data_IF_179269030940
#
_entry.id   IF_179269030940
#
_cell.length_a   1.000
_cell.length_b   1.000
_cell.length_c   1.000
_cell.angle_alpha   90.00
_cell.angle_beta   90.00
_cell.angle_gamma   90.00
#
_symmetry.space_group_name_H-M   'P 1'
#
loop_
_entity.id
_entity.type
_entity.pdbx_description
1 polymer ?
#
# COMPACT_ATOMS: atom_id res chain seq x y z
N UNK A 1 9.76 -12.14 -1.79
CA UNK A 1 8.42 -12.14 -2.69
C UNK A 1 7.82 -13.40 -2.99
N UNK A 2 8.72 -14.00 -3.74
CA UNK A 2 8.20 -15.15 -3.97
C UNK A 2 6.97 -16.40 -3.33
N UNK A 3 7.36 -15.88 -1.77
CA UNK A 3 7.25 -17.06 -1.22
C UNK A 3 5.56 -16.08 -0.13
N UNK A 4 5.41 -15.10 -0.58
CA UNK A 4 4.22 -14.50 -0.25
C UNK A 4 2.64 -14.95 -0.78
N UNK A 5 3.37 -15.11 -2.47
CA UNK A 5 2.29 -16.17 -3.64
C UNK A 5 1.70 -16.98 -3.13
N UNK A 6 2.69 -18.17 -2.57
CA UNK A 6 2.70 -19.59 -1.88
C UNK A 6 1.68 -19.04 -0.53
N UNK A 7 1.82 -17.94 0.17
CA UNK A 7 0.83 -18.07 0.83
C UNK A 7 -0.65 -18.03 0.41
N UNK A 8 -0.39 -17.16 -0.20
CA UNK A 8 -1.65 -16.43 -0.85
C UNK A 8 -2.35 -17.73 -1.58
N UNK A 9 -1.79 -18.77 -2.04
CA UNK A 9 -2.22 -20.32 -1.99
C UNK A 9 -2.66 -21.16 -1.36
N UNK A 10 -1.81 -21.14 -0.09
CA UNK A 10 -2.22 -21.49 1.21
C UNK A 10 -3.50 -20.79 1.88
N UNK A 11 -3.89 -19.57 1.45
CA UNK A 11 -4.75 -19.26 2.35
C UNK A 11 -5.83 -19.03 1.41
N UNK A 12 -5.76 -20.67 0.02
CA UNK A 12 -7.15 -20.59 -0.23
C UNK A 12 -7.51 -19.87 -2.26
N UNK A 13 -6.50 -19.36 -2.34
CA UNK A 13 -6.16 -18.59 -3.78
C UNK A 13 -5.59 -19.56 -4.58
N UNK A 14 -5.86 -20.57 -5.49
CA UNK A 14 -5.56 -21.90 -6.10
C UNK A 14 -5.00 -20.74 -7.72
N UNK A 15 -4.06 -21.21 -8.49
CA UNK A 15 -3.66 -20.60 -9.35
C UNK A 15 -3.26 -19.05 -9.30
N UNK A 16 -2.71 -18.71 -7.65
CA UNK A 16 -1.98 -17.68 -7.82
C UNK A 16 -0.31 -17.52 -7.05
N UNK A 17 0.16 -18.68 -7.24
CA UNK A 17 1.65 -18.72 -6.74
C UNK A 17 2.58 -18.32 -7.43
N UNK A 18 3.98 -18.19 -7.41
CA UNK A 18 4.96 -17.19 -8.05
C UNK A 18 4.79 -17.30 -9.30
N UNK A 19 4.71 -18.83 -9.98
CA UNK A 19 4.61 -19.05 -11.45
C UNK A 19 3.97 -18.64 -11.75
N UNK A 20 2.13 -18.80 -11.47
CA UNK A 20 1.43 -18.39 -12.08
C UNK A 20 0.95 -16.89 -12.54
N UNK A 21 1.93 -16.22 -11.13
CA UNK A 21 1.95 -14.76 -11.42
C UNK A 21 2.80 -13.83 -12.09
N UNK A 22 3.92 -14.25 -12.07
CA UNK A 22 5.11 -13.88 -12.73
C UNK A 22 5.06 -13.35 -14.04
N UNK A 23 4.31 -14.40 -15.05
CA UNK A 23 4.07 -13.85 -16.52
C UNK A 23 3.56 -12.57 -16.81
N UNK A 24 2.53 -12.02 -15.73
CA UNK A 24 1.91 -10.62 -15.72
C UNK A 24 2.69 -9.53 -14.97
N UNK A 25 3.52 -10.01 -14.01
CA UNK A 25 4.34 -9.23 -13.85
C UNK A 25 5.34 -8.36 -14.78
N UNK A 26 5.70 -9.18 -15.56
CA UNK A 26 6.59 -9.30 -16.70
C UNK A 26 5.84 -8.70 -17.31
N UNK A 27 4.39 -9.34 -17.88
CA UNK A 27 4.05 -8.36 -19.38
C UNK A 27 3.73 -7.12 -18.79
N UNK A 28 3.23 -6.52 -17.62
CA UNK A 28 3.14 -5.33 -17.02
C UNK A 28 3.81 -4.59 -16.32
N UNK A 29 4.97 -5.02 -16.72
CA UNK A 29 6.55 -4.69 -16.04
C UNK A 29 6.10 -2.66 -16.72
N UNK A 30 5.70 -2.10 -15.97
CA UNK A 30 5.84 -0.49 -16.09
C UNK A 30 7.45 0.16 -15.78
N UNK A 31 7.81 0.98 -16.35
CA UNK A 31 8.90 1.40 -16.29
C UNK A 31 9.32 1.96 -14.96
N UNK A 32 9.91 0.71 -14.57
CA UNK A 32 10.21 0.58 -13.27
C UNK A 32 11.86 1.17 -13.36
N UNK A 33 12.28 1.90 -12.92
CA UNK A 33 13.64 2.85 -12.82
C UNK A 33 14.25 3.50 -10.89
N UNK A 34 15.00 3.32 -11.03
CA UNK A 34 15.46 3.80 -9.87
C UNK A 34 15.28 5.01 -10.30
N UNK A 35 15.25 6.22 -9.12
CA UNK A 35 15.63 7.66 -9.19
C UNK A 35 17.00 8.09 -10.05
N UNK A 36 17.15 8.80 -10.86
CA UNK A 36 18.59 9.54 -11.66
C UNK A 36 19.09 10.28 -10.74
N UNK A 37 18.45 11.19 -9.68
CA UNK A 37 19.36 11.57 -8.51
C UNK A 37 19.55 10.55 -7.56
N UNK A 38 21.07 10.53 -6.75
CA UNK A 38 21.41 10.05 -5.90
C UNK A 38 22.20 10.97 -4.63
N UNK A 39 22.31 10.60 -3.93
CA UNK A 39 22.93 11.45 -2.72
C UNK A 39 23.92 11.07 -1.57
N UNK A 40 25.17 11.11 -1.44
CA UNK A 40 25.57 10.69 -0.33
C UNK A 40 25.82 10.28 1.19
N UNK A 41 24.21 10.63 1.45
CA UNK A 41 23.51 10.51 3.05
C UNK A 41 22.66 8.65 2.40
N UNK A 42 21.97 8.59 1.48
CA UNK A 42 21.35 7.24 0.93
C UNK A 42 22.88 6.45 1.01
N UNK A 43 24.15 6.78 0.31
CA UNK A 43 24.54 6.04 -0.20
C UNK A 43 25.34 5.82 1.21
N UNK A 44 25.34 6.29 2.03
CA UNK A 44 26.01 6.32 3.64
C UNK A 44 24.98 5.05 4.17
N UNK A 45 23.53 5.04 4.27
CA UNK A 45 22.61 4.56 4.45
C UNK A 45 22.95 3.08 4.23
N UNK A 46 23.18 2.23 2.73
CA UNK A 46 23.40 1.30 2.34
C UNK A 46 24.44 1.01 2.92
N UNK A 47 25.14 1.67 3.09
CA UNK A 47 27.00 1.02 3.44
C UNK A 47 26.41 0.31 5.04
N UNK A 48 25.81 1.50 5.86
CA UNK A 48 25.80 1.52 7.23
C UNK A 48 24.60 -0.29 7.19
N UNK A 49 23.90 -0.32 6.60
CA UNK A 49 23.03 -1.93 6.39
C UNK A 49 23.93 -2.76 6.26
N UNK A 50 24.91 -2.94 5.29
CA UNK A 50 25.87 -3.56 4.77
C UNK A 50 26.90 -3.92 6.01
N UNK A 51 27.16 -3.04 6.58
CA UNK A 51 28.24 -3.16 8.04
C UNK A 51 27.81 -3.98 8.84
N UNK A 52 25.93 -4.04 8.97
CA UNK A 52 25.32 -4.38 10.01
C UNK A 52 24.83 -5.58 9.94
N UNK A 53 25.32 -6.66 9.02
CA UNK A 53 25.01 -7.53 7.92
C UNK A 53 23.83 -7.77 7.22
N UNK A 54 23.33 -6.97 6.35
CA UNK A 54 22.22 -6.71 5.30
C UNK A 54 22.81 -6.56 4.21
N UNK A 55 23.26 -7.37 3.09
CA UNK A 55 23.96 -7.10 2.43
C UNK A 55 23.30 -6.10 1.14
N UNK A 56 24.55 -5.41 -0.11
CA UNK A 56 24.06 -4.18 -0.88
C UNK A 56 23.51 -5.50 -2.01
N UNK A 57 22.10 -4.53 -2.22
CA UNK A 57 21.23 -5.70 -3.86
C UNK A 57 21.27 -4.34 -4.43
N UNK A 58 21.65 -4.79 -5.94
CA UNK A 58 21.05 -3.85 -7.02
C UNK A 58 19.65 -3.50 -7.74
N UNK A 59 18.81 -5.02 -6.44
CA UNK A 59 17.26 -5.29 -7.47
C UNK A 59 16.62 -5.89 -6.30
N UNK A 60 15.76 -5.55 -5.69
CA UNK A 60 14.60 -6.21 -4.57
C UNK A 60 13.95 -7.32 -5.06
N UNK A 61 13.73 -7.20 -6.57
CA UNK A 61 12.64 -7.84 -7.28
C UNK A 61 13.05 -8.66 -7.99
N UNK A 62 14.86 -9.19 -7.86
CA UNK A 62 15.18 -10.14 -8.82
C UNK A 62 15.15 -11.68 -8.25
N UNK A 63 14.21 -11.86 -7.22
CA UNK A 63 14.43 -13.06 -6.35
C UNK A 63 14.44 -12.98 -5.21
N UNK A 64 15.63 -12.64 -4.32
CA UNK A 64 15.49 -12.34 -3.04
C UNK A 64 15.31 -10.85 -3.32
N UNK A 65 14.52 -10.57 -1.80
CA UNK A 65 14.50 -9.03 -1.13
C UNK A 65 15.59 -9.10 -0.06
N UNK A 66 15.84 -10.06 0.05
CA UNK A 66 17.27 -9.95 1.22
C UNK A 66 18.05 -8.68 0.86
N UNK A 67 18.18 -7.71 1.57
CA UNK A 67 19.26 -6.73 1.16
C UNK A 67 19.12 -5.40 1.56
N UNK A 68 19.62 -3.90 0.65
CA UNK A 68 20.07 -2.62 1.30
C UNK A 68 20.16 -2.16 -0.34
N UNK A 69 19.61 -1.11 -0.67
CA UNK A 69 19.64 -0.41 -2.01
C UNK A 69 18.60 0.65 -2.34
N UNK A 70 18.93 1.14 -2.89
CA UNK A 70 18.14 2.44 -4.10
C UNK A 70 16.38 1.68 -4.70
N UNK A 71 15.24 1.97 -4.04
CA UNK A 71 14.24 1.91 -4.77
C UNK A 71 14.21 1.76 -5.86
N UNK A 72 13.85 0.83 -6.46
CA UNK A 72 13.12 0.86 -7.86
C UNK A 72 11.74 2.01 -8.01
N UNK A 73 11.38 2.72 -8.87
CA UNK A 73 10.28 3.71 -8.65
C UNK A 73 9.48 4.07 -9.87
N UNK A 74 8.20 4.22 -9.75
CA UNK A 74 7.32 4.11 -10.98
C UNK A 74 7.35 5.70 -11.48
N UNK A 75 8.37 5.75 -12.16
CA UNK A 75 8.88 7.31 -12.28
C UNK A 75 9.74 7.17 -13.99
N UNK A 76 8.98 8.36 -14.61
CA UNK A 76 9.99 8.27 -16.05
C UNK A 76 9.95 9.44 -16.76
N UNK A 77 11.38 10.00 -17.06
CA UNK A 77 11.70 11.64 -17.51
C UNK A 77 11.49 12.52 -16.11
N UNK A 78 11.61 11.95 -14.86
CA UNK A 78 11.28 12.68 -13.62
C UNK A 78 9.91 13.05 -13.39
N UNK A 79 8.68 12.03 -14.12
CA UNK A 79 7.56 12.31 -13.35
C UNK A 79 6.76 10.66 -13.45
N UNK A 80 5.52 11.20 -12.51
CA UNK A 80 4.75 9.81 -12.20
C UNK A 80 4.54 8.92 -13.72
N UNK A 81 4.67 7.74 -13.22
CA UNK A 81 4.10 7.06 -14.10
C UNK A 81 2.83 6.00 -14.27
N UNK A 82 2.06 6.73 -14.23
CA UNK A 82 0.42 6.21 -13.34
C UNK A 82 -0.34 5.08 -13.87
N UNK A 83 -0.83 4.08 -13.70
CA UNK A 83 -1.94 3.12 -14.34
C UNK A 83 -2.66 4.02 -15.47
N UNK A 84 -3.01 5.14 -15.10
CA UNK A 84 -4.34 5.90 -15.98
C UNK A 84 -3.23 6.36 -17.02
N UNK A 85 -1.98 6.96 -16.86
CA UNK A 85 -1.11 7.32 -17.91
C UNK A 85 -0.54 6.21 -18.78
N UNK A 86 -0.74 5.10 -18.28
CA UNK A 86 0.22 4.07 -19.06
C UNK A 86 -1.31 3.32 -20.23
N UNK A 87 -2.18 2.81 -19.23
CA UNK A 87 -3.59 2.24 -19.73
C UNK A 87 -4.56 2.48 -20.13
N UNK A 88 -5.18 4.01 -19.31
CA UNK A 88 -6.10 4.66 -19.66
C UNK A 88 -5.85 5.69 -20.83
N UNK A 89 -4.75 6.64 -20.51
CA UNK A 89 -4.84 7.64 -21.74
C UNK A 89 -4.59 7.07 -22.86
N UNK A 90 -3.78 6.23 -23.23
CA UNK A 90 -3.85 5.75 -24.71
C UNK A 90 -4.77 5.29 -25.43
N UNK A 91 -5.58 5.00 -24.77
CA UNK A 91 -7.10 4.37 -25.31
C UNK A 91 -8.11 4.77 -24.98
N UNK A 92 -8.40 6.18 -24.23
CA UNK A 92 -9.70 7.00 -23.63
C UNK A 92 -10.35 7.64 -24.42
N UNK A 93 -9.54 7.17 -25.81
CA UNK A 93 -10.61 8.15 -27.09
C UNK A 93 -11.29 6.67 -27.81
N UNK A 94 -11.61 5.67 -27.87
CA UNK A 94 -12.02 4.66 -28.42
C UNK A 94 -13.39 4.38 -28.69
N UNK A 95 -13.80 4.90 -28.98
CA UNK A 95 -15.54 4.65 -29.35
C UNK A 95 -16.23 3.60 -28.67
N UNK A 96 -15.41 2.19 -28.01
CA UNK A 96 -16.09 1.27 -26.97
C UNK A 96 -15.78 1.56 -25.65
N UNK A 97 -15.01 2.56 -25.39
CA UNK A 97 -14.76 3.32 -23.87
C UNK A 97 -15.46 4.50 -23.68
N UNK A 98 -16.74 4.42 -22.66
CA UNK A 98 -16.53 5.62 -21.89
C UNK A 98 -16.11 5.80 -20.61
N UNK A 99 -15.87 7.13 -20.28
CA UNK A 99 -15.03 7.68 -18.90
C UNK A 99 -15.81 8.40 -18.43
N UNK A 100 -16.28 8.28 -17.15
CA UNK A 100 -17.08 9.18 -15.97
C UNK A 100 -15.85 9.38 -15.28
N UNK A 101 -15.64 10.74 -15.22
CA UNK A 101 -15.02 11.48 -14.06
C UNK A 101 -16.29 12.02 -13.46
N UNK A 102 -15.62 12.37 -11.62
CA UNK A 102 -16.65 12.99 -10.58
C UNK A 102 -17.88 11.94 -10.37
N UNK A 103 -17.84 10.93 -10.92
CA UNK A 103 -19.05 9.54 -10.77
C UNK A 103 -18.83 9.07 -9.75
N UNK A 104 -20.02 9.24 -8.74
CA UNK A 104 -19.73 8.14 -7.67
C UNK A 104 -20.62 7.20 -7.61
N UNK A 105 -20.35 5.58 -7.23
CA UNK A 105 -20.90 4.86 -7.32
C UNK A 105 -21.77 4.62 -6.11
N UNK A 106 -23.13 5.01 -5.90
CA UNK A 106 -24.04 4.44 -4.82
C UNK A 106 -24.04 3.61 -4.38
N UNK A 107 -24.75 2.07 -5.35
CA UNK A 107 -25.23 0.54 -4.90
C UNK A 107 -25.09 0.30 -6.12
N UNK A 108 -25.03 -1.07 -5.79
CA UNK A 108 -25.29 -2.09 -6.83
C UNK A 108 -26.49 -2.36 -6.59
N UNK A 109 -26.90 -3.25 -8.02
CA UNK A 109 -28.88 -3.37 -8.24
C UNK A 109 -28.35 -4.63 -8.68
N UNK A 110 -29.18 -5.48 -8.01
CA UNK A 110 -29.37 -7.01 -7.91
C UNK A 110 -30.96 -7.53 -8.65
N UNK A 111 -30.93 -8.56 -8.98
CA UNK A 111 -31.86 -9.16 -9.69
C UNK A 111 -32.00 -10.64 -9.37
N UNK A 112 -33.26 -11.19 -8.48
CA UNK A 112 -33.23 -12.40 -8.29
C UNK A 112 -34.05 -13.24 -9.24
N UNK A 113 -33.70 -14.43 -9.49
CA UNK A 113 -34.33 -15.34 -10.23
C UNK A 113 -34.20 -16.76 -10.05
N UNK A 114 -34.39 -18.13 -10.58
CA UNK A 114 -34.28 -19.20 -10.01
C UNK A 114 -32.04 -19.76 -10.07
N UNK A 115 -31.63 -18.86 -11.07
CA UNK A 115 -30.29 -19.36 -10.86
C UNK A 115 -29.67 -18.98 -9.71
N UNK A 116 -30.46 -17.45 -8.86
CA UNK A 116 -29.99 -17.13 -7.77
C UNK A 116 -29.86 -15.64 -8.00
N UNK A 117 -29.31 -15.08 -7.28
CA UNK A 117 -28.76 -13.65 -6.92
C UNK A 117 -27.96 -13.10 -8.35
N UNK A 118 -28.27 -12.34 -9.16
CA UNK A 118 -27.07 -11.87 -10.48
C UNK A 118 -27.09 -9.83 -10.14
N UNK A 119 -26.31 -9.80 -10.10
CA UNK A 119 -26.01 -7.49 -10.15
C UNK A 119 -26.21 -7.19 -11.97
N UNK A 120 -27.22 -6.64 -11.94
CA UNK A 120 -27.70 -6.17 -13.50
C UNK A 120 -27.06 -4.76 -13.78
N UNK A 121 -26.99 -3.84 -12.91
CA UNK A 121 -26.17 -2.53 -12.52
C UNK A 121 -25.66 -2.02 -11.57
N UNK A 122 -25.72 -0.40 -11.82
CA UNK A 122 -24.98 -0.09 -10.97
C UNK A 122 -25.69 1.72 -10.72
N UNK A 123 -26.13 1.97 -9.66
CA UNK A 123 -26.69 3.12 -9.40
C UNK A 123 -25.41 4.40 -9.24
N UNK A 124 -25.48 5.29 -9.83
CA UNK A 124 -24.07 6.49 -9.38
C UNK A 124 -24.68 7.70 -9.90
N UNK A 125 -24.22 8.60 -9.16
CA UNK A 125 -24.26 10.19 -9.10
C UNK A 125 -23.17 10.36 -10.61
N UNK A 126 -24.35 10.95 -11.54
CA UNK A 126 -23.06 11.46 -12.73
C UNK A 126 -23.89 12.74 -12.98
N UNK A 127 -22.92 13.90 -12.83
CA UNK A 127 -23.27 15.50 -13.50
C UNK A 127 -24.16 16.04 -12.19
N UNK A 128 -24.63 15.19 -11.01
CA UNK A 128 -25.12 15.37 -9.89
C UNK A 128 -27.03 14.83 -10.09
N UNK A 129 -27.17 14.26 -11.40
CA UNK A 129 -28.30 13.41 -11.69
C UNK A 129 -28.01 11.54 -11.25
N UNK A 130 -28.68 10.99 -10.79
CA UNK A 130 -28.88 9.99 -10.15
C UNK A 130 -28.72 9.38 -11.77
N UNK A 131 -28.31 8.35 -11.71
CA UNK A 131 -28.16 7.69 -13.29
C UNK A 131 -27.94 6.24 -12.68
N UNK A 132 -28.86 4.85 -13.75
CA UNK A 132 -28.56 3.62 -13.45
C UNK A 132 -27.63 2.99 -14.83
N UNK A 133 -26.93 2.55 -14.75
CA UNK A 133 -25.99 1.91 -15.96
C UNK A 133 -25.91 0.64 -15.72
N UNK A 134 -26.89 0.09 -16.73
CA UNK A 134 -26.79 -0.84 -16.62
C UNK A 134 -25.92 -2.14 -17.16
N UNK A 135 -25.42 -2.55 -16.81
CA UNK A 135 -24.41 -3.99 -17.18
C UNK A 135 -24.88 -5.71 -18.25
N UNK A 136 -24.54 -5.20 -19.30
CA UNK A 136 -24.83 -7.11 -19.92
C UNK A 136 -24.23 -8.14 -19.45
N UNK A 137 -23.23 -7.74 -19.03
CA UNK A 137 -22.11 -8.92 -18.93
C UNK A 137 -21.89 -9.14 -17.41
N UNK A 138 -20.88 -8.11 -16.83
CA UNK A 138 -20.51 -8.15 -15.62
C UNK A 138 -20.48 -6.81 -15.24
N UNK A 139 -20.51 -6.20 -13.86
CA UNK A 139 -20.13 -5.27 -13.11
C UNK A 139 -18.61 -5.95 -12.80
N UNK A 140 -17.46 -4.81 -12.28
CA UNK A 140 -16.12 -4.98 -11.55
C UNK A 140 -16.49 -3.92 -10.76
N UNK A 141 -15.82 -4.29 -9.81
CA UNK A 141 -15.40 -3.21 -8.34
C UNK A 141 -13.91 -2.96 -8.19
N UNK A 142 -13.51 -2.03 -8.48
CA UNK A 142 -11.99 -1.30 -8.89
C UNK A 142 -11.59 -0.36 -7.59
N UNK A 143 -12.60 -0.63 -6.13
CA UNK A 143 -12.53 0.95 -5.09
C UNK A 143 -11.76 0.66 -4.46
N UNK A 144 -10.91 -0.30 -4.31
CA UNK A 144 -10.00 -0.47 -3.41
C UNK A 144 -10.65 -0.76 -2.37
N UNK A 145 -8.99 -1.27 -1.39
CA UNK A 145 -9.11 -2.15 0.04
C UNK A 145 -10.45 -1.26 1.21
N UNK A 146 -10.81 -0.10 0.68
CA UNK A 146 -11.56 1.03 1.74
C UNK A 146 -12.98 0.68 0.92
N UNK A 147 -13.08 1.19 -0.41
CA UNK A 147 -14.27 1.20 -0.70
C UNK A 147 -15.32 0.09 -1.78
N UNK A 148 -14.29 -0.78 -1.78
CA UNK A 148 -14.94 -1.68 -2.96
C UNK A 148 -15.53 -2.51 -1.45
N UNK A 149 -15.63 -2.94 -0.19
CA UNK A 149 -15.83 -3.58 0.83
C UNK A 149 -17.14 -2.21 1.15
N UNK A 150 -16.98 -1.21 1.01
CA UNK A 150 -18.46 -0.27 1.25
C UNK A 150 -19.16 -0.31 0.53
N UNK A 151 -18.88 -0.18 -0.65
CA UNK A 151 -20.05 -0.36 -1.44
C UNK A 151 -20.75 -1.82 -1.84
N UNK A 152 -19.98 -2.70 -1.53
CA UNK A 152 -20.65 -4.53 -1.27
C UNK A 152 -21.81 -4.02 -0.30
N UNK A 153 -21.48 -3.50 0.78
CA UNK A 153 -22.25 -3.61 2.45
C UNK A 153 -23.52 -2.36 2.15
N UNK A 154 -23.55 -0.82 1.22
CA UNK A 154 -24.10 -0.10 1.17
C UNK A 154 -25.09 -1.10 -0.11
N UNK A 155 -24.61 -2.12 -0.48
CA UNK A 155 -26.15 -2.87 -1.78
C UNK A 155 -25.96 -3.98 -1.29
N UNK A 156 -25.86 -4.15 0.05
CA UNK A 156 -26.77 -5.01 1.19
C UNK A 156 -26.07 -6.40 1.35
N UNK A 157 -24.91 -6.53 0.59
CA UNK A 157 -23.57 -7.65 0.72
C UNK A 157 -22.66 -7.43 2.08
N UNK A 158 -22.75 -8.33 3.18
CA UNK A 158 -21.89 -8.25 4.16
C UNK A 158 -22.33 -8.70 5.44
N UNK A 159 -21.95 -8.39 6.44
CA UNK A 159 -22.71 -8.65 8.32
C UNK A 159 -23.88 -8.06 7.95
N UNK A 160 -24.92 -9.44 7.82
CA UNK A 160 -26.35 -9.09 8.93
C UNK A 160 -27.32 -8.10 9.57
N UNK A 161 -26.05 -8.11 10.89
CA UNK A 161 -25.97 -7.23 11.71
C UNK A 161 -25.87 -5.66 11.38
N UNK A 162 -24.45 -5.63 11.24
CA UNK A 162 -23.90 -4.25 10.39
C UNK A 162 -25.10 -3.77 9.46
N UNK A 163 -25.57 -4.09 8.57
CA UNK A 163 -26.76 -3.77 7.43
C UNK A 163 -27.94 -3.74 8.13
N UNK A 164 -28.92 -4.41 8.78
CA UNK A 164 -29.80 -3.87 9.56
C UNK A 164 -29.61 -2.72 10.63
N UNK A 165 -28.67 -2.29 11.32
CA UNK A 165 -28.47 -1.24 11.87
C UNK A 165 -28.27 -0.10 11.23
N UNK A 166 -28.53 -0.18 9.65
CA UNK A 166 -28.11 1.20 8.67
C UNK A 166 -29.49 0.91 7.95
N UNK A 167 -30.26 0.09 7.97
CA UNK A 167 -31.75 -0.35 7.53
C UNK A 167 -31.44 -0.45 6.25
N UNK A 168 -30.59 -0.94 5.91
CA UNK A 168 -30.06 -1.80 4.31
C UNK A 168 -30.52 -3.36 4.36
N UNK A 169 -31.71 -3.64 3.24
CA UNK A 169 -31.72 -5.18 3.38
C UNK A 169 -30.68 -6.14 2.56
N UNK A 170 -30.89 -6.81 3.22
CA UNK A 170 -29.59 -8.36 2.97
C UNK A 170 -29.90 -8.84 1.75
N UNK A 171 -28.60 -8.85 0.95
CA UNK A 171 -28.86 -9.34 -0.48
C UNK A 171 -28.11 -10.50 0.01
N UNK A 172 -26.65 -10.42 0.52
CA UNK A 172 -25.82 -12.15 0.56
C UNK A 172 -25.86 -11.28 1.82
N UNK A 173 -25.66 -12.46 3.36
CA UNK A 173 -25.28 -12.41 4.34
C UNK A 173 -23.24 -12.89 4.30
N UNK A 174 -22.97 -11.77 4.60
CA UNK A 174 -21.31 -12.14 4.01
C UNK A 174 -20.65 -11.06 5.09
N UNK A 175 -20.29 -11.63 6.13
CA UNK A 175 -19.84 -10.85 7.63
C UNK A 175 -17.86 -10.85 7.41
N UNK A 176 -17.52 -11.35 6.70
CA UNK A 176 -15.92 -11.31 5.90
C UNK A 176 -16.04 -10.33 4.80
N UNK A 177 -16.95 -9.57 4.83
CA UNK A 177 -16.56 -8.31 3.72
C UNK A 177 -16.87 -7.28 4.37
N UNK A 178 -15.34 -6.58 4.27
CA UNK A 178 -14.66 -5.56 5.49
C UNK A 178 -13.52 -5.83 6.65
N UNK A 179 -13.99 -7.36 6.56
CA UNK A 179 -13.02 -7.52 7.51
C UNK A 179 -11.63 -8.13 6.97
N UNK A 180 -10.78 -8.57 8.04
CA UNK A 180 -9.35 -9.01 7.30
C UNK A 180 -8.77 -7.76 6.61
N UNK A 181 -8.95 -6.46 7.27
CA UNK A 181 -7.72 -5.31 6.67
C UNK A 181 -6.69 -5.35 6.96
N UNK A 182 -5.66 -5.44 6.51
CA UNK A 182 -3.95 -5.84 6.71
C UNK A 182 -3.31 -4.62 5.92
N UNK A 183 -2.34 -3.77 6.43
CA UNK A 183 -1.87 -2.58 5.95
C UNK A 183 -0.43 -2.80 6.99
N UNK A 184 0.65 -2.02 5.90
CA UNK A 184 1.88 -1.75 6.32
C UNK A 184 1.87 -0.72 7.71
N UNK A 185 2.40 -1.13 9.00
CA UNK A 185 2.37 -0.40 10.04
C UNK A 185 3.74 0.47 9.54
N UNK A 186 4.61 1.76 9.74
CA UNK A 186 5.39 2.26 9.71
C UNK A 186 6.02 3.12 10.43
N UNK A 187 6.92 3.30 10.77
CA UNK A 187 7.63 3.67 13.00
C UNK A 187 9.03 4.88 11.55
N UNK A 188 8.31 6.12 12.21
CA UNK A 188 9.23 6.92 11.64
C UNK A 188 10.18 7.34 12.60
N UNK A 189 11.67 7.24 12.58
CA UNK A 189 12.84 7.40 13.50
C UNK A 189 13.50 8.59 12.48
N UNK A 190 13.79 9.62 12.90
CA UNK A 190 14.43 11.23 13.17
C UNK A 190 15.76 10.79 13.76
N UNK A 191 16.64 11.25 12.82
CA UNK A 191 17.82 11.08 13.10
C UNK A 191 18.63 12.91 12.11
N UNK A 192 18.92 13.63 13.38
CA UNK A 192 19.28 14.93 13.07
C UNK A 192 21.23 14.47 12.27
N UNK A 193 21.34 15.27 10.99
CA UNK A 193 22.48 15.18 10.73
C UNK A 193 23.71 16.25 11.08
N UNK A 194 24.88 16.14 11.27
CA UNK A 194 25.67 17.33 11.28
C UNK A 194 25.64 18.14 10.05
N UNK A 195 26.19 19.45 10.55
CA UNK A 195 26.38 20.61 9.23
C UNK A 195 27.54 20.26 8.28
N UNK A 196 26.86 20.24 7.02
CA UNK A 196 27.30 20.25 5.84
C UNK A 196 26.68 19.04 5.18
N UNK A 197 26.28 17.94 5.88
CA UNK A 197 25.81 16.73 5.59
C UNK A 197 24.66 17.09 4.58
N UNK A 198 24.49 16.32 3.60
CA UNK A 198 23.15 16.77 2.64
C UNK A 198 22.04 15.80 3.09
N UNK A 199 21.10 16.80 3.19
CA UNK A 199 19.72 16.81 3.46
C UNK A 199 18.28 17.41 2.79
N UNK A 200 17.33 17.09 2.29
CA UNK A 200 16.68 17.71 1.91
C UNK A 200 16.15 18.61 2.27
N UNK A 201 15.89 18.20 3.59
CA UNK A 201 15.23 19.50 4.49
C UNK A 201 15.69 21.00 3.90
N UNK A 202 16.15 21.13 3.84
CA UNK A 202 16.63 22.78 2.59
C UNK A 202 16.37 22.99 1.34
N UNK A 203 16.54 21.82 0.94
CA UNK A 203 16.17 21.40 -0.59
C UNK A 203 15.07 21.86 -0.98
N UNK A 204 13.90 21.39 0.15
CA UNK A 204 12.61 21.25 -0.03
C UNK A 204 11.93 22.59 0.80
N UNK A 205 12.50 23.62 1.35
CA UNK A 205 11.94 24.69 1.99
C UNK A 205 12.91 26.32 1.46
N UNK A 206 11.77 27.23 1.68
CA UNK A 206 12.38 28.46 1.32
C UNK A 206 12.92 28.18 -0.12
N UNK A 207 13.92 29.09 -0.32
CA UNK A 207 15.25 29.46 -1.23
C UNK A 207 15.58 27.88 -2.61
N UNK A 208 15.73 26.85 -1.38
CA UNK A 208 15.89 25.91 -1.85
C UNK A 208 14.92 25.22 -2.62
N UNK A 209 13.49 25.08 -2.16
CA UNK A 209 12.43 24.63 -2.84
C UNK A 209 11.68 25.84 -4.11
N UNK A 210 12.62 26.80 -4.01
CA UNK A 210 12.14 27.57 -5.17
C UNK A 210 13.14 27.21 -6.88
N UNK A 211 14.30 26.83 -6.38
CA UNK A 211 15.76 26.47 -6.99
C UNK A 211 15.64 24.85 -7.47
N UNK A 212 14.47 24.05 -6.75
CA UNK A 212 14.26 22.96 -7.10
C UNK A 212 13.07 22.89 -8.10
N UNK A 213 12.54 23.86 -7.71
CA UNK A 213 10.69 23.93 -8.44
C UNK A 213 11.50 24.47 -10.41
N UNK A 214 12.70 25.16 -10.12
CA UNK A 214 12.60 25.72 -11.62
C UNK A 214 13.73 24.44 -11.95
N UNK A 215 14.54 24.08 -11.55
CA UNK A 215 15.62 22.73 -11.92
C UNK A 215 14.30 21.58 -12.41
N UNK A 216 13.63 21.49 -11.88
CA UNK A 216 12.44 20.59 -12.28
C UNK A 216 11.27 20.93 -13.59
N UNK A 217 11.21 22.53 -13.32
CA UNK A 217 10.37 22.93 -14.85
C UNK A 217 11.41 23.12 -15.88
N UNK A 218 13.16 23.40 -15.95
CA UNK A 218 13.58 23.01 -17.17
C UNK A 218 14.22 22.23 -17.11
N UNK A 219 14.06 21.17 -16.40
CA UNK A 219 15.45 19.77 -16.82
C UNK A 219 14.81 18.92 -16.17
N UNK A 220 13.45 18.87 -15.60
CA UNK A 220 13.22 17.70 -14.58
C UNK A 220 13.87 16.92 -14.10
N UNK A 221 14.92 17.37 -13.10
CA UNK A 221 15.80 17.36 -12.21
C UNK A 221 15.58 17.48 -10.90
N UNK A 222 16.29 16.94 -9.73
CA UNK A 222 16.67 17.47 -8.41
C UNK A 222 15.31 16.30 -7.33
N UNK A 223 15.26 17.16 -6.08
CA UNK A 223 14.43 16.58 -4.96
C UNK A 223 12.93 16.15 -5.44
N UNK A 224 11.98 16.89 -6.51
CA UNK A 224 10.60 16.88 -6.82
C UNK A 224 10.27 15.34 -7.77
N UNK A 225 12.15 14.63 -8.31
CA UNK A 225 11.49 13.71 -9.21
C UNK A 225 11.76 12.51 -8.43
N UNK A 226 12.42 12.56 -7.34
CA UNK A 226 12.62 11.69 -6.12
C UNK A 226 11.73 10.49 -5.80
N UNK A 227 10.91 9.54 -5.55
CA UNK A 227 10.27 8.79 -4.41
C UNK A 227 10.09 9.34 -3.09
N UNK A 228 8.72 9.27 -2.51
CA UNK A 228 9.13 9.46 -1.36
C UNK A 228 10.16 8.70 0.37
N UNK A 229 10.38 7.09 -0.36
CA UNK A 229 11.55 6.99 0.24
C UNK A 229 12.69 6.41 -1.00
N UNK A 230 14.16 6.69 -1.14
CA UNK A 230 14.87 6.62 -2.38
C UNK A 230 15.38 5.41 -2.18
N UNK A 231 16.26 4.97 -0.75
CA UNK A 231 16.82 4.26 -0.34
C UNK A 231 16.30 3.05 0.49
N UNK A 232 16.27 2.05 1.12
CA UNK A 232 16.16 1.45 2.25
C UNK A 232 16.38 -0.31 2.09
N UNK A 233 15.87 -1.28 2.84
CA UNK A 233 16.68 -2.32 2.93
C UNK A 233 14.89 -3.53 3.55
N UNK A 234 15.32 -4.84 2.87
CA UNK A 234 14.56 -5.61 3.89
C UNK A 234 15.77 -6.35 4.75
N UNK A 235 15.36 -7.03 5.90
CA UNK A 235 16.32 -7.15 6.95
C UNK A 235 15.07 -8.57 7.55
N UNK A 236 16.54 -9.05 7.81
CA UNK A 236 16.20 -10.57 8.67
C UNK A 236 16.29 -10.47 10.32
N UNK A 237 15.00 -9.95 10.80
CA UNK A 237 14.75 -9.19 11.94
C UNK A 237 15.90 -9.71 13.22
N UNK A 238 15.88 -11.27 12.91
CA UNK A 238 15.84 -12.58 13.68
C UNK A 238 16.21 -13.75 13.01
N UNK A 239 17.05 -15.09 13.62
CA UNK A 239 17.64 -16.00 12.97
C UNK A 239 16.71 -17.46 13.10
N UNK A 240 15.38 -16.78 13.76
CA UNK A 240 13.85 -18.01 13.21
C UNK A 240 13.92 -17.40 12.42
N UNK A 241 13.77 -16.26 11.44
CA UNK A 241 12.91 -15.84 10.38
C UNK A 241 13.46 -16.54 8.97
N UNK A 242 13.34 -16.99 8.50
CA UNK A 242 13.48 -17.55 7.30
C UNK A 242 13.48 -16.64 6.01
N UNK A 243 12.93 -15.84 6.33
CA UNK A 243 12.94 -14.73 5.02
C UNK A 243 12.86 -13.29 5.59
N UNK A 244 12.87 -12.01 4.57
CA UNK A 244 12.83 -10.36 5.55
C UNK A 244 11.59 -10.62 5.94
N UNK A 245 11.58 -9.89 7.48
CA UNK A 245 10.03 -9.73 7.93
C UNK A 245 10.04 -7.96 8.25
N UNK A 246 11.19 -7.30 8.21
CA UNK A 246 11.31 -5.79 8.16
C UNK A 246 11.44 -5.14 6.92
N UNK A 247 11.25 -3.80 6.44
CA UNK A 247 11.29 -2.93 5.43
C UNK A 247 11.52 -2.02 5.59
N UNK A 248 12.71 -1.30 5.31
CA UNK A 248 13.14 -0.11 5.99
C UNK A 248 13.16 0.95 5.15
N UNK A 249 12.13 2.46 5.21
CA UNK A 249 11.91 3.76 4.10
C UNK A 249 12.91 4.30 4.75
N UNK A 250 14.04 4.93 3.91
CA UNK A 250 15.15 5.78 4.06
C UNK A 250 14.88 6.84 3.13
N UNK A 251 15.12 8.37 3.75
CA UNK A 251 14.56 9.43 3.09
C UNK A 251 15.90 10.18 3.93
N UNK A 252 16.66 10.91 3.29
CA UNK A 252 17.52 12.49 3.82
C UNK A 252 16.58 13.65 4.22
N UNK A 253 15.59 13.49 4.54
CA UNK A 253 14.67 14.07 5.67
C UNK A 253 13.86 13.75 6.29
N UNK A 254 13.60 15.02 7.19
CA UNK A 254 12.84 14.56 8.78
C UNK A 254 11.91 15.48 8.33
N UNK A 255 10.61 15.06 8.88
CA UNK A 255 9.06 15.85 9.37
C UNK A 255 9.24 16.58 10.87
N UNK A 256 8.40 17.34 11.09
CA UNK A 256 7.76 17.42 12.39
C UNK A 256 6.98 16.27 12.87
N UNK A 257 7.22 15.44 13.12
CA UNK A 257 6.35 14.45 14.01
C UNK A 257 5.01 14.56 14.72
N UNK A 258 5.35 15.57 15.41
CA UNK A 258 4.45 16.04 16.54
C UNK A 258 2.88 16.95 15.58
N UNK A 259 3.67 17.38 14.67
CA UNK A 259 2.47 18.18 13.55
C UNK A 259 1.47 16.67 12.67
N UNK A 260 2.87 16.08 12.46
CA UNK A 260 2.23 14.52 11.77
C UNK A 260 1.20 14.01 12.42
N UNK A 261 1.43 13.65 13.36
CA UNK A 261 0.77 12.71 14.81
C UNK A 261 -0.79 12.99 14.96
N UNK A 262 -0.80 14.69 14.96
CA UNK A 262 -2.08 15.78 14.55
C UNK A 262 -2.62 15.94 13.69
N UNK A 263 -2.26 14.87 12.48
CA UNK A 263 -2.73 15.31 11.32
C UNK A 263 -2.17 16.33 9.98
N UNK A 264 -1.09 16.91 10.58
CA UNK A 264 -0.65 17.75 9.77
C UNK A 264 0.11 17.01 8.64
N UNK A 265 0.22 17.86 7.26
CA UNK A 265 1.09 17.28 6.25
C UNK A 265 1.94 18.32 5.49
N UNK A 266 3.30 17.17 5.31
CA UNK A 266 4.32 18.44 4.88
C UNK A 266 5.38 18.94 5.71
N UNK A 267 5.07 18.99 6.65
CA UNK A 267 5.96 20.16 8.04
C UNK A 267 6.99 19.11 7.69
N UNK A 268 8.23 19.88 7.79
CA UNK A 268 9.39 19.90 7.78
C UNK A 268 10.40 19.94 9.17
N UNK A 269 11.07 19.29 9.43
CA UNK A 269 11.99 19.56 10.37
C UNK A 269 12.58 20.68 10.26
N UNK A 270 12.71 21.74 11.24
CA UNK A 270 13.66 23.08 11.25
C UNK A 270 15.84 22.30 11.24
N UNK A 271 15.75 21.44 11.18
CA UNK A 271 17.20 20.62 11.12
C UNK A 271 16.88 20.00 10.10
N UNK A 272 18.78 20.44 9.31
CA UNK A 272 18.45 19.03 8.26
C UNK A 272 18.84 17.81 9.29
N UNK A 273 17.86 16.39 8.26
CA UNK A 273 18.21 14.93 9.04
C UNK A 273 18.20 14.23 8.21
N UNK A 274 17.86 12.98 8.66
CA UNK A 274 17.64 11.42 8.03
C UNK A 274 16.24 10.94 8.38
N UNK A 275 15.72 9.88 7.90
CA UNK A 275 14.30 9.34 8.24
C UNK A 275 14.77 8.10 7.94
N UNK A 276 15.05 7.23 9.17
CA UNK A 276 14.90 5.20 8.94
C UNK A 276 13.62 5.18 9.25
N UNK A 277 12.70 4.40 8.74
CA UNK A 277 11.49 4.11 9.56
C UNK A 277 11.29 2.64 9.01
N UNK A 278 11.55 1.67 9.98
CA UNK A 278 11.51 0.55 10.11
C UNK A 278 9.30 -0.02 9.48
N UNK A 279 9.34 -0.89 9.06
CA UNK A 279 8.10 -1.42 8.64
C UNK A 279 7.52 -2.94 8.87
N UNK A 280 6.93 -3.44 9.60
CA UNK A 280 6.90 -5.07 9.63
C UNK A 280 6.16 -5.14 8.23
N UNK A 281 6.42 -6.43 7.48
CA UNK A 281 5.95 -6.65 6.12
C UNK A 281 5.53 -8.04 6.31
N UNK A 282 4.95 -8.35 7.29
CA UNK A 282 3.41 -9.74 7.38
C UNK A 282 3.25 -9.45 8.57
N UNK A 283 2.07 -7.95 9.15
CA UNK A 283 1.89 -7.81 10.35
C UNK A 283 0.50 -9.32 10.74
N UNK A 284 0.54 -9.66 11.60
CA UNK A 284 -0.48 -10.71 12.25
C UNK A 284 -1.82 -9.91 12.51
N UNK A 285 -1.79 -8.44 13.33
CA UNK A 285 -2.73 -7.83 13.57
C UNK A 285 -3.72 -7.63 12.14
N UNK A 286 -5.17 -8.17 12.19
CA UNK A 286 -6.16 -7.51 11.35
C UNK A 286 -7.19 -6.60 12.01
N UNK A 287 -7.72 -5.78 11.01
CA UNK A 287 -8.78 -4.89 10.96
C UNK A 287 -9.71 -5.04 10.22
N UNK A 288 -10.83 -4.23 10.38
CA UNK A 288 -11.86 -3.80 9.51
C UNK A 288 -12.37 -2.70 8.89
N UNK A 289 -13.31 -2.68 7.76
CA UNK A 289 -13.87 -1.62 7.07
C UNK A 289 -15.21 -2.02 6.80
N UNK A 290 -16.02 -0.39 7.88
CA UNK A 290 -17.54 -0.94 7.70
C UNK A 290 -18.23 0.54 7.14
N UNK A 291 -19.44 0.31 6.66
CA UNK A 291 -20.28 1.53 6.55
C UNK A 291 -20.42 2.48 7.74
N UNK A 292 -20.37 3.16 7.72
CA UNK A 292 -20.98 4.33 8.76
C UNK A 292 -22.12 5.05 8.58
N UNK A 293 -22.63 4.96 7.71
CA UNK A 293 -23.82 5.65 7.21
C UNK A 293 -24.32 5.06 5.63
N UNK A 294 -25.65 5.61 5.35
CA UNK A 294 -25.95 5.12 3.91
C UNK A 294 -25.87 6.13 3.11
N UNK A 295 -25.24 6.85 3.16
CA UNK A 295 -24.55 8.07 1.90
C UNK A 295 -23.41 7.30 1.74
N UNK A 296 -23.06 6.98 0.40
CA UNK A 296 -21.69 6.45 -0.38
C UNK A 296 -20.44 7.58 -0.09
N UNK A 297 -20.83 8.59 0.11
CA UNK A 297 -19.80 9.84 0.31
C UNK A 297 -19.17 10.01 2.02
N UNK A 298 -20.35 9.66 2.52
CA UNK A 298 -19.75 9.29 3.87
C UNK A 298 -18.28 8.65 4.19
N UNK A 299 -17.18 8.87 4.78
CA UNK A 299 -16.06 8.02 5.16
C UNK A 299 -16.35 6.69 5.55
N UNK A 300 -15.95 5.50 5.73
CA UNK A 300 -16.51 4.05 6.22
C UNK A 300 -15.72 4.18 7.78
N UNK A 301 -16.22 3.41 8.66
CA UNK A 301 -15.48 3.20 9.72
C UNK A 301 -14.31 2.43 9.39
N UNK A 302 -12.93 2.69 9.41
CA UNK A 302 -11.61 2.17 9.31
C UNK A 302 -11.11 1.99 10.31
N UNK A 303 -10.76 0.56 11.03
CA UNK A 303 -10.11 0.39 12.13
C UNK A 303 -8.77 -0.91 11.67
N UNK A 304 -7.92 -0.07 11.88
CA UNK A 304 -6.76 -0.85 11.22
C UNK A 304 -6.12 -1.67 12.36
N UNK A 305 -6.61 -1.47 13.69
CA UNK A 305 -6.24 -2.58 14.82
C UNK A 305 -4.41 -2.67 14.81
N UNK A 306 -3.68 -1.77 14.50
CA UNK A 306 -2.35 -1.51 14.72
C UNK A 306 -1.52 -2.41 15.89
N UNK A 307 -0.83 -2.88 15.64
CA UNK A 307 0.12 -3.59 17.34
C UNK A 307 -0.92 -3.89 18.23
N UNK A 308 -1.90 -4.95 18.22
CA UNK A 308 -2.88 -5.51 18.63
C UNK A 308 -2.27 -6.96 18.81
N UNK A 309 -1.49 -7.60 18.25
CA UNK A 309 -1.02 -8.63 17.93
C UNK A 309 0.12 -8.50 19.06
N UNK A 310 0.56 -9.55 19.70
CA UNK A 310 2.08 -9.42 20.74
C UNK A 310 3.23 -9.59 19.48
N UNK A 311 3.40 -10.25 18.48
CA UNK A 311 4.63 -10.28 17.56
C UNK A 311 4.46 -9.38 16.51
N UNK A 312 3.20 -8.39 16.10
CA UNK A 312 3.88 -7.07 15.90
C UNK A 312 4.13 -5.99 16.79
N UNK A 313 4.31 -6.31 17.78
CA UNK A 313 4.50 -5.18 18.60
C UNK A 313 6.23 -5.84 19.02
N UNK A 314 6.84 -6.98 19.32
CA UNK A 314 7.72 -7.43 19.34
C UNK A 314 8.63 -7.02 17.81
N UNK A 315 8.39 -6.79 16.87
CA UNK A 315 9.25 -7.13 15.73
C UNK A 315 9.31 -5.34 14.90
N UNK A 316 8.11 -4.44 15.53
CA UNK A 316 8.16 -3.35 15.41
C UNK A 316 9.11 -2.90 16.18
N UNK A 317 9.59 -3.40 17.94
CA UNK A 317 10.55 -2.39 18.86
C UNK A 317 12.09 -3.22 17.76
N UNK A 318 12.10 -4.10 17.63
CA UNK A 318 13.25 -4.88 17.21
C UNK A 318 13.74 -4.12 16.12
N UNK A 319 12.65 -3.31 14.87
CA UNK A 319 13.01 -3.06 13.67
C UNK A 319 13.94 -1.53 14.64
N UNK A 320 12.80 -1.04 15.56
CA UNK A 320 13.61 -0.12 15.89
C UNK A 320 15.24 0.42 16.83
N UNK A 321 15.05 -0.92 17.47
CA UNK A 321 16.50 -1.10 17.59
C UNK A 321 17.43 -1.32 16.76
N UNK A 322 17.59 -2.34 15.36
CA UNK A 322 18.11 -2.30 14.13
C UNK A 322 18.46 -1.09 13.80
N UNK A 323 17.44 -0.20 13.28
CA UNK A 323 17.32 1.13 12.85
C UNK A 323 18.70 2.08 13.75
N UNK A 324 18.28 1.92 14.98
CA UNK A 324 19.56 2.60 15.84
C UNK A 324 21.00 2.14 15.57
N UNK A 325 21.08 0.74 15.54
CA UNK A 325 22.47 -0.04 15.19
C UNK A 325 23.11 0.45 13.96
N UNK A 326 22.06 0.12 12.74
CA UNK A 326 22.95 0.85 11.63
C UNK A 326 22.53 2.77 11.79
N UNK A 327 22.24 3.03 12.16
CA UNK A 327 22.59 4.15 12.12
C UNK A 327 23.88 4.81 13.34
N UNK A 328 23.99 4.03 14.17
CA UNK A 328 25.49 4.14 14.88
C UNK A 328 27.04 2.91 13.87
N UNK A 329 26.33 2.34 13.03
CA UNK A 329 27.54 1.95 11.85
C UNK A 329 27.84 2.54 11.22
N UNK A 330 29.16 2.89 11.20
CA UNK A 330 30.24 3.87 10.13
C UNK A 330 30.07 3.25 8.55
N UNK A 331 29.87 3.82 7.76
CA UNK A 331 30.23 5.07 7.29
C UNK A 331 29.15 6.26 8.04
N UNK A 332 27.66 5.42 8.34
CA UNK A 332 26.59 6.75 8.54
C UNK A 332 26.64 7.46 9.90
N UNK A 333 27.07 7.00 10.98
CA UNK A 333 27.42 7.53 12.01
C UNK A 333 28.35 8.75 11.97
N UNK A 334 29.31 8.51 11.35
CA UNK A 334 29.88 10.06 11.17
C UNK A 334 29.16 11.26 10.72
N UNK A 335 28.08 11.09 9.86
CA UNK A 335 27.09 11.69 9.29
C UNK A 335 25.84 12.40 10.64
N UNK A 336 25.59 11.74 11.46
CA UNK A 336 24.94 11.73 12.22
C UNK A 336 24.71 12.19 13.42
N UNK A 337 24.64 13.67 14.20
CA UNK A 337 24.53 13.88 15.34
C UNK A 337 24.44 13.71 16.53
N UNK A 338 22.88 13.57 16.07
CA UNK A 338 21.72 12.62 17.13
C UNK A 338 20.78 12.08 17.04
N UNK A 339 20.39 11.23 17.40
CA UNK A 339 18.87 10.67 17.06
C UNK A 339 18.23 11.05 17.68
N UNK A 340 17.07 12.38 16.81
CA UNK A 340 15.96 13.53 17.31
C UNK A 340 14.90 12.95 17.77
N UNK A 341 14.59 11.88 16.95
CA UNK A 341 13.17 11.37 17.52
C UNK A 341 13.49 9.58 17.26
N UNK A 342 13.10 8.65 18.08
CA UNK A 342 12.51 9.28 19.82
C UNK A 342 13.58 9.34 20.39
N UNK A 343 14.71 9.23 20.38
CA UNK A 343 15.85 10.03 21.16
C UNK A 343 16.07 9.49 22.30
N UNK A 344 16.49 9.89 23.00
CA UNK A 344 16.49 9.81 24.80
C UNK A 344 15.08 9.97 25.37
N UNK A 345 13.73 10.00 24.80
CA UNK A 345 12.40 9.46 25.38
C UNK A 345 11.99 8.48 25.37
N UNK A 346 12.66 7.30 24.86
CA UNK A 346 12.43 5.93 24.35
C UNK A 346 14.16 4.92 24.56
N UNK A 347 14.42 4.55 26.00
CA UNK A 347 15.67 3.49 26.04
C UNK A 347 15.32 2.14 26.09
N UNK A 348 13.77 1.93 26.74
CA UNK A 348 13.01 0.64 27.24
C UNK A 348 12.54 0.13 25.55
N UNK A 349 11.98 -1.23 25.68
CA UNK A 349 11.49 -1.70 24.69
C UNK A 349 10.04 -1.38 24.74
N UNK A 350 9.59 -1.34 26.06
CA UNK A 350 7.98 -0.70 26.85
C UNK A 350 7.81 1.16 26.07
N UNK A 351 8.80 1.97 26.43
CA UNK A 351 8.81 3.29 25.70
C UNK A 351 8.78 3.37 23.84
N UNK A 352 10.09 2.31 23.65
CA UNK A 352 9.77 2.02 21.52
C UNK A 352 8.35 1.75 21.59
N UNK A 353 7.84 0.85 22.14
CA UNK A 353 6.62 0.26 21.66
C UNK A 353 5.59 2.06 21.73
N UNK A 354 5.09 2.81 22.92
CA UNK A 354 5.13 3.59 23.27
C UNK A 354 5.28 4.95 22.33
N UNK A 355 6.34 4.54 21.64
CA UNK A 355 6.93 6.39 20.46
C UNK A 355 6.20 5.19 19.26
N UNK A 356 6.19 4.03 18.83
CA UNK A 356 5.40 3.35 17.87
C UNK A 356 4.16 3.93 17.95
N UNK A 357 3.33 3.41 19.24
CA UNK A 357 1.87 3.66 18.84
C UNK A 357 1.30 5.45 18.71
N UNK A 358 2.33 5.86 19.20
CA UNK A 358 1.92 7.55 19.10
C UNK A 358 2.59 7.77 17.81
N UNK A 359 3.61 7.98 17.01
CA UNK A 359 3.97 8.27 15.75
C UNK A 359 4.27 7.32 14.65
N UNK A 360 3.67 6.04 14.84
CA UNK A 360 3.79 5.06 13.69
C UNK A 360 2.42 5.15 12.91
N UNK A 361 2.42 5.09 11.95
CA UNK A 361 1.54 5.32 11.02
C UNK A 361 1.27 4.08 9.40
N UNK A 362 0.13 4.59 8.80
CA UNK A 362 -0.26 3.75 7.49
C UNK A 362 0.94 4.01 6.80
N UNK A 363 1.58 2.68 5.94
CA UNK A 363 2.58 2.78 4.61
C UNK A 363 1.33 2.90 3.47
N UNK A 364 0.47 3.32 3.88
CA UNK A 364 -0.50 3.06 2.60
C UNK A 364 -0.87 2.06 2.27
N UNK A 365 -0.93 0.81 2.32
CA UNK A 365 -0.97 -0.37 1.29
C UNK A 365 -2.08 -1.67 2.42
N UNK A 366 -3.27 -0.60 2.48
CA UNK A 366 -4.91 -1.40 2.74
C UNK A 366 -4.53 -2.56 1.76
N UNK A 367 -5.30 -3.75 2.31
CA UNK A 367 -5.68 -4.87 1.49
C UNK A 367 -6.75 -5.97 2.27
N UNK A 368 -6.95 -7.12 1.44
CA UNK A 368 -7.36 -8.12 2.12
C UNK A 368 -9.33 -7.87 2.31
N UNK A 369 -10.11 -6.77 2.43
CA UNK A 369 -11.20 -6.62 2.90
C UNK A 369 -12.42 -7.44 1.89
N UNK A 370 -11.59 -7.74 0.93
CA UNK A 370 -12.77 -8.40 -0.27
C UNK A 370 -11.99 -10.19 -0.21
N UNK A 371 -11.66 -10.85 0.71
CA UNK A 371 -10.55 -11.45 0.54
C UNK A 371 -10.82 -12.00 -0.56
N UNK A 372 -9.74 -13.13 -1.37
CA UNK A 372 -9.86 -14.35 -2.39
C UNK A 372 -9.78 -15.63 -1.48
N UNK A 373 -10.49 -16.50 -2.08
CA UNK A 373 -10.18 -18.32 -1.64
C UNK A 373 -11.32 -18.80 -2.33
N UNK A 374 -10.91 -19.77 -2.18
CA UNK A 374 -11.78 -21.40 -2.24
C UNK A 374 -12.38 -22.08 -1.54
N UNK A 375 -12.47 -21.32 -0.03
CA UNK A 375 -13.48 -21.49 1.32
C UNK A 375 -14.33 -20.77 1.06
N UNK A 376 -15.75 -21.58 1.89
CA UNK A 376 -16.56 -20.79 1.77
C UNK A 376 -16.92 -19.58 2.30
N UNK A 377 -15.99 -18.88 3.11
CA UNK A 377 -15.74 -18.30 4.01
C UNK A 377 -15.31 -16.69 3.38
N UNK A 378 -14.54 -17.07 1.91
CA UNK A 378 -14.08 -15.90 1.15
C UNK A 378 -15.22 -14.82 0.68
N UNK A 379 -14.37 -13.35 -0.02
CA UNK A 379 -15.66 -12.74 -0.24
C UNK A 379 -15.53 -13.49 -2.11
N UNK A 380 -14.40 -13.44 -2.29
CA UNK A 380 -14.08 -13.40 -4.17
C UNK A 380 -14.02 -15.17 -4.43
N UNK A 381 -14.03 -15.77 -5.13
CA UNK A 381 -13.22 -17.08 -5.87
C UNK A 381 -11.92 -16.77 -6.63
N UNK A 382 -10.82 -17.46 -6.50
CA UNK A 382 -9.70 -17.52 -7.07
C UNK A 382 -9.82 -16.76 -8.78
N UNK A 383 -10.85 -16.92 -9.30
CA UNK A 383 -11.16 -16.06 -10.54
C UNK A 383 -11.87 -14.69 -10.32
N UNK A 384 -11.65 -14.09 -9.09
CA UNK A 384 -12.00 -12.88 -8.81
C UNK A 384 -13.45 -12.50 -8.72
N UNK A 385 -14.60 -13.41 -8.85
CA UNK A 385 -16.18 -13.83 -8.84
C UNK A 385 -16.50 -13.44 -7.68
N UNK A 386 -17.48 -12.64 -7.24
CA UNK A 386 -18.01 -12.36 -5.44
C UNK A 386 -18.69 -13.42 -5.39
N UNK A 387 -18.71 -14.59 -4.63
CA UNK A 387 -18.86 -15.67 -4.74
C UNK A 387 -20.90 -15.38 -3.91
N UNK A 388 -21.28 -15.95 -4.24
CA UNK A 388 -23.16 -16.19 -4.36
C UNK A 388 -23.76 -15.08 -5.45
N UNK A 389 -22.86 -14.31 -6.23
CA UNK A 389 -23.85 -12.90 -7.09
C UNK A 389 -23.03 -13.62 -7.90
N UNK A 390 -23.84 -14.14 -9.37
CA UNK A 390 -23.42 -14.10 -10.39
C UNK A 390 -23.13 -12.45 -11.34
N UNK A 391 -21.86 -12.23 -12.23
CA UNK A 391 -21.72 -11.14 -12.96
C UNK A 391 -21.24 -9.88 -11.94
N UNK A 392 -20.72 -10.40 -10.92
CA UNK A 392 -20.35 -9.45 -10.19
C UNK A 392 -18.36 -9.50 -9.68
N UNK A 393 -17.74 -8.81 -9.90
CA UNK A 393 -16.29 -9.24 -9.97
C UNK A 393 -15.23 -8.12 -8.85
N UNK A 394 -14.80 -8.33 -7.97
CA UNK A 394 -13.47 -7.11 -7.24
C UNK A 394 -12.36 -7.43 -7.77
N UNK A 395 -11.69 -6.84 -8.21
CA UNK A 395 -10.44 -6.66 -9.18
C UNK A 395 -9.36 -5.34 -8.40
N UNK A 396 -9.02 -5.49 -7.16
CA UNK A 396 -8.26 -4.29 -6.48
C UNK A 396 -7.71 -4.79 -5.01
N UNK A 397 -6.95 -4.32 -4.61
CA UNK A 397 -5.90 -4.82 -3.73
C UNK A 397 -7.05 -5.28 -2.34
N UNK A 398 -8.17 -5.41 -2.17
CA UNK A 398 -9.33 -5.74 -1.08
C UNK A 398 -8.72 -7.66 -1.33
N UNK A 399 -9.12 -8.10 -2.90
CA UNK A 399 -8.99 -9.30 -2.58
C UNK A 399 -7.58 -9.74 -2.35
N UNK A 400 -6.45 -9.28 -2.08
CA UNK A 400 -5.11 -10.45 -1.48
C UNK A 400 -5.34 -11.29 -0.52
N UNK A 401 -5.63 -12.46 -0.17
CA UNK A 401 -5.71 -13.16 1.22
C UNK A 401 -4.75 -12.66 2.37
N UNK A 402 -3.42 -12.50 1.72
CA UNK A 402 -2.71 -12.03 2.74
C UNK A 402 -1.91 -10.27 2.19
N UNK A 403 -1.36 -9.70 3.30
CA UNK A 403 -0.30 -8.61 2.52
C UNK A 403 1.21 -8.95 2.13
N UNK A 404 1.49 -9.13 0.64
CA UNK A 404 2.88 -9.09 0.09
C UNK A 404 4.07 -7.94 1.23
N UNK A 405 4.62 -8.63 1.23
CA UNK A 405 5.82 -8.22 1.68
C UNK A 405 7.06 -6.66 0.67
N UNK A 406 5.92 -6.19 0.62
CA UNK A 406 6.32 -4.72 -0.22
C UNK A 406 5.17 -3.81 -0.11
N UNK A 407 5.79 -2.99 -0.87
CA UNK A 407 4.60 -2.14 -1.70
C UNK A 407 3.65 -2.80 -2.54
N UNK A 408 2.18 -2.20 -2.47
CA UNK A 408 0.93 -3.08 -2.76
C UNK A 408 1.16 -2.89 -4.34
N UNK A 409 1.08 -1.56 -4.82
CA UNK A 409 1.19 -0.92 -6.34
C UNK A 409 1.17 -2.24 -7.62
N UNK A 410 2.73 -2.59 -7.64
CA UNK A 410 2.87 -3.96 -8.59
C UNK A 410 1.57 -4.95 -8.72
N UNK A 411 1.36 -5.67 -7.40
CA UNK A 411 0.22 -6.16 -7.32
C UNK A 411 -0.82 -6.20 -7.59
N UNK A 412 -1.39 -4.99 -7.42
CA UNK A 412 -2.16 -4.40 -7.72
C UNK A 412 -2.38 -4.36 -9.21
N UNK A 413 -1.77 -4.30 -10.11
CA UNK A 413 -2.00 -4.13 -11.75
C UNK A 413 -1.41 -5.31 -12.02
N UNK A 414 -1.13 -6.13 -11.28
CA UNK A 414 -0.65 -7.98 -11.69
C UNK A 414 -2.26 -8.43 -11.34
N UNK A 415 -3.01 -8.28 -10.07
CA UNK A 415 -4.33 -8.68 -10.23
C UNK A 415 -5.62 -7.96 -11.79
N UNK A 416 -5.63 -6.84 -11.73
CA UNK A 416 -5.78 -6.02 -12.94
C UNK A 416 -5.57 -7.05 -14.31
N UNK A 417 -4.51 -7.25 -14.77
CA UNK A 417 -4.00 -7.75 -15.45
C UNK A 417 -4.88 -9.27 -15.82
N UNK A 418 -4.79 -10.22 -14.72
CA UNK A 418 -5.83 -11.15 -14.71
C UNK A 418 -6.86 -11.34 -14.43
N UNK A 419 -7.75 -9.85 -14.39
CA UNK A 419 -8.79 -9.85 -14.16
C UNK A 419 -9.36 -9.77 -15.58
N UNK A 420 -8.24 -8.66 -16.32
CA UNK A 420 -8.76 -8.71 -17.58
C UNK A 420 -8.69 -9.80 -18.39
N UNK A 421 -7.85 -10.93 -18.20
CA UNK A 421 -7.50 -12.22 -18.63
C UNK A 421 -8.82 -13.27 -18.64
N UNK A 422 -9.22 -13.11 -17.27
CA UNK A 422 -10.53 -13.50 -16.64
C UNK A 422 -11.51 -13.55 -17.32
N UNK A 423 -11.88 -12.15 -17.37
CA UNK A 423 -13.10 -11.34 -18.24
C UNK A 423 -12.92 -11.94 -19.96
N UNK A 424 -11.86 -11.54 -20.66
CA UNK A 424 -11.50 -12.52 -22.42
C UNK A 424 -11.78 -13.73 -22.33
N UNK A 425 -11.41 -14.47 -21.66
CA UNK A 425 -11.63 -16.08 -21.80
C UNK A 425 -13.31 -16.11 -21.40
N UNK A 426 -13.89 -15.54 -20.78
CA UNK A 426 -15.10 -16.11 -20.09
C UNK A 426 -16.17 -15.14 -21.58
N UNK A 427 -15.53 -14.49 -21.67
CA UNK A 427 -16.36 -13.70 -23.38
C UNK A 427 -16.38 -14.49 -24.54
N UNK A 428 -15.37 -15.34 -24.68
CA UNK A 428 -15.25 -16.18 -26.06
C UNK A 428 -16.56 -17.26 -25.32
#
# INVERSE_FOLDING_TARGET
QAADYADWVAAGATGWDWPDVLPWFLKSELRVQKATEKDSTNDAVIAAFAATGTPVTDSFNDGSQWGSGYYDAIIQGGERWSAARVFLNPIKDRDNLEIYTTAVARRLVFERGDAGVRVSAVECDLGGVRTLLRARREVILAAGAYHSPQLLQLSGVGDARLLGRHGISVVLDRPTVGANLQDHYVVPMGFRVRPGVFSYNGELAGWGLLRNLWRYLRRRSGPLTIPAAQSGAFVISDRSQQRPDLQYHCLPVTGDLEIAAKGGKGALSKYPGLTIAPCVTRPASRGEVAIAATDPLTPPHIVHRYLVAEIDQEITVRGMRIAREVAAARPLASLIEAEAAPGEIARSDAELLEFARKYGSTGYHPVGTCRMGSDPAAVVDPQLRVQGIAGLRVADASVMPTLISGNTHAACVMIGERAAAFLLRDAQ
#
